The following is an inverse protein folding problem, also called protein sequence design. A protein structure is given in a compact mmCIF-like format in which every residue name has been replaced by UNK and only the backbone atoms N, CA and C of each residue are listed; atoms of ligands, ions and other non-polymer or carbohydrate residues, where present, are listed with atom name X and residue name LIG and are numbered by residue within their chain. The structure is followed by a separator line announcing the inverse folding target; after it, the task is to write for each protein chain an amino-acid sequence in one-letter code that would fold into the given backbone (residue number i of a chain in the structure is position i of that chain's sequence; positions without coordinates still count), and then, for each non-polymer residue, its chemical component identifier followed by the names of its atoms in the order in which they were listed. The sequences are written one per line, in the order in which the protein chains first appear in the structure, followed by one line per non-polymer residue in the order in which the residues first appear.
data_IF_649648676809
#
_entry.id   IF_649648676809
#
_cell.length_a   1.000
_cell.length_b   1.000
_cell.length_c   1.000
_cell.angle_alpha   90.00
_cell.angle_beta   90.00
_cell.angle_gamma   90.00
#
_symmetry.space_group_name_H-M   'P 1'
#
loop_
_entity.id
_entity.type
_entity.pdbx_description
1 polymer ?
#
# COMPACT_ATOMS: atom_id res chain seq x y z
N UNK A 1 37.21 -29.35 17.91
CA UNK A 1 36.68 -28.00 17.93
C UNK A 1 36.98 -27.60 16.38
N UNK A 2 36.25 -27.23 15.78
CA UNK A 2 36.02 -26.68 14.35
C UNK A 2 35.48 -25.54 14.01
N UNK A 3 35.47 -24.41 14.02
CA UNK A 3 35.25 -23.08 13.78
C UNK A 3 34.61 -23.11 12.46
N UNK A 4 32.88 -22.88 12.39
CA UNK A 4 32.51 -22.70 10.87
C UNK A 4 31.41 -21.55 11.24
N UNK A 5 31.90 -20.79 10.34
CA UNK A 5 31.39 -19.46 9.75
C UNK A 5 30.93 -18.81 8.87
N UNK A 6 29.59 -18.57 8.75
CA UNK A 6 29.20 -18.64 7.40
C UNK A 6 28.20 -19.75 7.15
N UNK A 7 27.13 -19.88 6.72
CA UNK A 7 26.04 -19.96 5.86
C UNK A 7 24.57 -19.77 6.02
N UNK A 8 24.49 -18.47 6.33
CA UNK A 8 23.69 -17.75 5.31
C UNK A 8 22.84 -18.63 4.74
N UNK A 9 21.73 -19.44 5.20
CA UNK A 9 20.41 -19.83 4.71
C UNK A 9 19.12 -18.87 5.53
N UNK A 10 19.19 -17.21 5.31
CA UNK A 10 18.35 -16.90 4.05
C UNK A 10 16.86 -18.21 4.27
N UNK A 11 16.31 -18.49 5.50
CA UNK A 11 15.40 -19.17 5.68
C UNK A 11 14.21 -17.62 4.76
N UNK A 12 13.44 -17.68 3.97
CA UNK A 12 12.97 -17.10 3.20
C UNK A 12 11.17 -17.54 3.87
N UNK A 13 10.99 -16.86 5.11
CA UNK A 13 9.98 -16.79 5.58
C UNK A 13 9.61 -15.65 4.75
N UNK A 14 9.05 -15.69 3.79
CA UNK A 14 8.84 -13.95 3.27
C UNK A 14 7.01 -14.25 3.00
N UNK A 15 6.63 -14.29 4.51
CA UNK A 15 4.86 -14.36 4.26
C UNK A 15 4.75 -13.00 3.34
N UNK A 16 3.86 -13.38 2.33
CA UNK A 16 3.53 -12.13 1.92
C UNK A 16 2.30 -11.36 2.73
N UNK A 17 2.17 -9.88 2.94
CA UNK A 17 1.08 -9.38 3.70
C UNK A 17 0.92 -8.32 3.00
N UNK A 18 -0.63 -8.12 3.50
CA UNK A 18 -1.20 -6.75 2.70
C UNK A 18 -0.99 -5.55 3.78
N UNK A 19 -1.03 -4.51 3.80
CA UNK A 19 -0.62 -3.39 4.15
C UNK A 19 -1.63 -2.03 3.45
N UNK A 20 -2.59 -1.56 4.52
CA UNK A 20 -3.65 -0.40 4.12
C UNK A 20 -2.35 0.63 4.28
N UNK A 21 -2.64 1.62 3.28
CA UNK A 21 -2.06 3.10 3.56
C UNK A 21 -2.68 4.41 3.60
N UNK A 22 -2.48 4.94 4.37
CA UNK A 22 -3.61 6.31 4.36
C UNK A 22 -3.32 7.29 3.13
N UNK A 23 -4.22 7.48 2.32
CA UNK A 23 -3.85 7.97 1.04
C UNK A 23 -4.60 9.41 0.41
N UNK A 24 -4.09 10.51 -0.04
CA UNK A 24 -4.89 11.81 -0.54
C UNK A 24 -4.75 12.32 -1.51
N UNK A 25 -5.86 12.22 -2.52
CA UNK A 25 -5.71 13.01 -3.61
C UNK A 25 -5.46 14.46 -3.81
N UNK A 26 -3.90 14.73 -4.43
CA UNK A 26 -3.69 15.96 -4.78
C UNK A 26 -4.44 16.79 -5.67
N UNK A 27 -4.48 16.11 -6.71
CA UNK A 27 -5.18 16.32 -8.24
C UNK A 27 -4.10 15.55 -9.50
N UNK A 28 -4.62 16.01 -10.73
CA UNK A 28 -4.50 15.39 -12.18
C UNK A 28 -3.05 15.95 -12.73
N UNK A 29 -1.92 16.08 -11.97
CA UNK A 29 -1.14 16.18 -12.99
C UNK A 29 -0.46 16.21 -13.79
N UNK A 30 -0.52 14.93 -14.63
CA UNK A 30 -0.33 14.11 -15.82
C UNK A 30 -2.14 13.73 -16.63
N UNK A 31 -1.77 13.32 -17.39
CA UNK A 31 -2.88 12.51 -18.23
C UNK A 31 -2.89 11.21 -17.86
N UNK A 32 -4.74 10.97 -17.29
CA UNK A 32 -4.62 9.86 -17.36
C UNK A 32 -4.28 8.87 -15.93
N UNK A 33 -3.63 10.00 -15.10
CA UNK A 33 -3.14 9.52 -13.84
C UNK A 33 -3.78 10.82 -12.56
N UNK A 34 -3.68 9.95 -11.57
CA UNK A 34 -4.14 10.87 -10.25
C UNK A 34 -2.84 10.68 -9.29
N UNK A 35 -2.59 12.24 -9.32
CA UNK A 35 -1.31 12.30 -8.09
C UNK A 35 -1.60 12.30 -6.79
N UNK A 36 -1.41 11.10 -5.86
CA UNK A 36 -2.02 10.91 -4.41
C UNK A 36 -0.79 11.26 -3.73
N UNK A 37 -0.91 11.42 -2.54
CA UNK A 37 0.07 11.76 -1.22
C UNK A 37 -0.23 10.18 -0.29
N UNK A 38 0.31 9.74 -0.66
CA UNK A 38 0.69 8.25 0.35
C UNK A 38 0.99 8.47 2.17
N UNK A 39 1.12 8.21 3.12
CA UNK A 39 1.47 8.50 4.16
C UNK A 39 1.16 7.35 5.18
N UNK A 40 2.72 6.50 4.70
CA UNK A 40 2.78 5.31 5.06
C UNK A 40 3.05 5.35 6.88
N UNK A 41 3.27 6.68 7.71
CA UNK A 41 3.74 6.57 8.68
C UNK A 41 5.38 7.30 8.95
N UNK A 42 5.73 7.49 10.01
CA UNK A 42 7.18 8.15 10.97
C UNK A 42 7.40 9.35 10.38
N UNK A 43 6.53 10.21 9.50
CA UNK A 43 6.46 11.78 9.19
C UNK A 43 7.06 11.68 7.90
N UNK A 44 6.83 10.56 6.94
CA UNK A 44 7.23 10.04 5.78
C UNK A 44 6.05 10.18 4.73
N UNK A 45 6.27 11.38 3.86
CA UNK A 45 5.82 11.50 2.77
C UNK A 45 5.90 10.78 1.87
N UNK A 46 5.39 10.23 0.19
CA UNK A 46 5.47 10.03 -0.59
C UNK A 46 4.22 10.27 -1.51
N UNK A 47 4.76 10.52 -3.00
CA UNK A 47 3.89 10.90 -3.90
C UNK A 47 3.95 10.39 -4.89
N UNK A 48 2.57 9.61 -5.24
CA UNK A 48 2.22 8.21 -6.32
C UNK A 48 1.70 9.33 -7.43
N UNK A 49 1.63 8.51 -8.65
CA UNK A 49 1.06 8.92 -9.76
C UNK A 49 0.07 7.30 -10.24
N UNK A 50 -1.45 7.54 -9.52
CA UNK A 50 -1.94 6.21 -9.97
C UNK A 50 -2.94 6.62 -11.26
N UNK A 51 -3.04 5.63 -12.09
CA UNK A 51 -3.91 5.54 -13.10
C UNK A 51 -4.74 5.73 -13.02
N UNK A 52 -5.99 6.99 -13.24
CA UNK A 52 -7.58 7.04 -12.65
C UNK A 52 -8.50 6.41 -12.58
N UNK A 53 -8.10 4.85 -13.97
CA UNK A 53 -9.06 4.12 -14.11
C UNK A 53 -9.01 3.08 -12.73
N UNK A 54 -8.04 3.13 -11.81
CA UNK A 54 -8.02 2.37 -10.69
C UNK A 54 -8.40 3.02 -9.30
N UNK A 55 -8.63 4.48 -9.22
CA UNK A 55 -9.26 4.97 -8.56
C UNK A 55 -11.04 4.96 -8.63
N UNK A 56 -11.71 4.80 -7.62
CA UNK A 56 -13.02 5.43 -7.97
C UNK A 56 -13.89 6.42 -8.34
N UNK A 57 -14.59 6.69 -8.62
CA UNK A 57 -14.45 7.95 -9.90
C UNK A 57 -15.23 9.17 -8.44
N UNK A 58 -16.05 8.63 -7.46
CA UNK A 58 -15.90 9.83 -6.31
C UNK A 58 -14.65 9.47 -5.47
N UNK A 59 -14.18 9.23 -5.22
CA UNK A 59 -13.07 9.45 -4.68
C UNK A 59 -11.30 10.16 -5.56
N UNK A 60 -11.61 10.44 -7.02
CA UNK A 60 -10.90 11.10 -7.71
C UNK A 60 -10.47 12.55 -7.10
N UNK A 61 -11.92 13.19 -6.95
CA UNK A 61 -11.73 14.49 -6.27
C UNK A 61 -10.28 14.79 -5.24
N UNK A 62 -9.77 16.19 -5.24
CA UNK A 62 -8.94 16.80 -4.94
C UNK A 62 -8.91 16.83 -3.24
N UNK A 63 -8.06 16.43 -2.24
CA UNK A 63 -7.84 16.14 -1.01
C UNK A 63 -8.87 15.31 -0.25
N UNK A 64 -9.58 14.08 -1.63
CA UNK A 64 -10.17 12.96 -1.17
C UNK A 64 -9.35 12.18 -0.42
N UNK A 65 -9.93 11.50 0.59
CA UNK A 65 -9.44 10.63 1.52
C UNK A 65 -9.81 9.08 0.96
N UNK A 66 -8.93 8.24 1.07
CA UNK A 66 -9.17 6.57 0.88
C UNK A 66 -7.51 5.72 1.63
N UNK A 67 -7.64 4.31 1.44
CA UNK A 67 -6.67 3.88 1.60
C UNK A 67 -6.26 2.88 0.50
N UNK A 68 -4.72 3.00 0.22
CA UNK A 68 -4.32 2.08 -0.90
C UNK A 68 -3.32 1.00 -0.33
N UNK A 69 -4.09 -0.69 -1.14
CA UNK A 69 -4.01 -1.42 -0.57
C UNK A 69 -2.66 -2.00 -1.00
N UNK A 70 -1.35 -2.46 -0.51
CA UNK A 70 -0.58 -2.99 -1.40
C UNK A 70 -0.07 -4.23 -0.61
N UNK A 71 0.71 -5.16 -1.73
CA UNK A 71 1.46 -6.94 -1.19
C UNK A 71 2.77 -6.34 -0.66
N UNK A 72 3.07 -6.89 0.55
CA UNK A 72 4.51 -7.01 0.89
C UNK A 72 5.20 -8.05 0.81
N UNK A 73 6.29 -8.50 0.04
CA UNK A 73 7.12 -7.24 -0.66
C UNK A 73 7.20 -6.51 -1.53
N UNK A 74 6.84 -6.64 -2.71
CA UNK A 74 6.80 -6.29 -3.90
C UNK A 74 6.14 -4.70 -4.21
N UNK A 75 5.32 -4.15 -3.05
CA UNK A 75 4.48 -3.06 -3.13
C UNK A 75 3.74 -2.60 -4.22
N UNK A 76 3.26 -3.71 -4.50
CA UNK A 76 1.84 -4.28 -5.18
C UNK A 76 1.25 -3.51 -5.09
N UNK A 77 0.27 -2.22 -5.97
CA UNK A 77 -0.95 -1.56 -5.40
C UNK A 77 -1.90 -2.77 -5.80
N UNK A 78 -2.61 -3.42 -5.03
CA UNK A 78 -4.07 -4.53 -5.58
C UNK A 78 -5.15 -3.70 -4.90
N UNK A 79 -6.10 -2.96 -4.85
CA UNK A 79 -6.96 -2.15 -4.43
C UNK A 79 -6.71 -0.64 -3.97
N UNK A 80 -7.69 0.26 -4.24
CA UNK A 80 -7.92 1.17 -3.50
C UNK A 80 -9.35 1.03 -2.84
N UNK A 81 -9.10 1.35 -1.68
CA UNK A 81 -10.70 0.66 -0.38
C UNK A 81 -11.17 2.62 -0.21
N UNK A 82 -12.41 2.61 0.21
CA UNK A 82 -13.05 3.58 0.98
C UNK A 82 -12.38 4.24 2.33
N UNK A 83 -12.38 4.61 3.25
CA UNK A 83 -11.76 4.45 4.75
C UNK A 83 -12.97 4.02 5.63
N UNK A 84 -14.41 3.33 5.25
CA UNK A 84 -15.18 2.75 5.89
C UNK A 84 -14.98 1.64 5.27
N UNK A 85 -14.65 1.15 4.12
CA UNK A 85 -14.63 -0.57 3.62
C UNK A 85 -13.55 -1.29 4.19
N UNK A 86 -14.43 -2.21 4.49
CA UNK A 86 -13.17 -3.21 5.25
C UNK A 86 -13.56 -4.81 3.93
N UNK A 87 -11.89 -4.53 4.49
CA UNK A 87 -11.17 -5.61 3.95
C UNK A 87 -10.59 -7.08 4.30
N UNK A 88 -11.22 -8.01 3.85
CA UNK A 88 -10.65 -9.49 4.46
C UNK A 88 -9.08 -9.97 4.59
N UNK A 89 -8.74 -8.79 3.37
CA UNK A 89 -7.26 -9.17 3.63
C UNK A 89 -6.70 -8.79 4.88
N UNK A 90 -7.01 -7.33 5.20
CA UNK A 90 -6.21 -7.29 6.04
C UNK A 90 -7.02 -7.42 7.91
N UNK A 91 -8.00 -6.86 7.59
CA UNK A 91 -9.24 -6.93 8.96
C UNK A 91 -9.64 -8.50 9.44
N UNK A 92 -9.47 -9.19 8.32
CA UNK A 92 -9.83 -10.81 8.60
C UNK A 92 -8.76 -11.62 9.71
N UNK A 93 -7.60 -11.09 9.40
CA UNK A 93 -6.41 -11.47 10.60
C UNK A 93 -6.57 -10.94 12.07
N UNK A 94 -7.72 -10.11 12.64
CA UNK A 94 -7.99 -10.33 13.96
C UNK A 94 -8.96 -11.39 14.85
N UNK A 95 -8.31 -12.43 14.63
CA UNK A 95 -8.67 -13.55 15.68
C UNK A 95 -7.98 -14.88 15.57
N UNK A 96 -6.73 -14.44 16.00
CA UNK A 96 -5.86 -15.96 16.66
C UNK A 96 -5.03 -15.45 17.67
#
# INVERSE_FOLDING_TARGET
MANWYLNMHHAENSSSFYVRVPARVLGCLRAGEITVILFPGHGLVITEAIPTYLIPEELRMPNSEFYVLFKHPDRKLIKIVNLQEFCSEIDGMSNA
#
